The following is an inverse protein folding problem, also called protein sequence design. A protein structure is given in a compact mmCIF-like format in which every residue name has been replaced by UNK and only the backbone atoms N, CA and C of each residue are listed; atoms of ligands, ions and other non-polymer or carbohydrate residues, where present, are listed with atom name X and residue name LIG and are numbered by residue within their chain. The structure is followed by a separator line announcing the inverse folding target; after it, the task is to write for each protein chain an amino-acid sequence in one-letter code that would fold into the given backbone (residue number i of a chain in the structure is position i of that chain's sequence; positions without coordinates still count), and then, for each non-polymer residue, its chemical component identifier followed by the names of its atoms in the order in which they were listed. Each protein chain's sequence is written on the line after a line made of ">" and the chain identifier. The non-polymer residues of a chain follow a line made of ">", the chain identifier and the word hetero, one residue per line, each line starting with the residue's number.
data_IF_321067373915
#
_entry.id   IF_321067373915
#
_cell.length_a   1.000
_cell.length_b   1.000
_cell.length_c   1.000
_cell.angle_alpha   90.00
_cell.angle_beta   90.00
_cell.angle_gamma   90.00
#
_symmetry.space_group_name_H-M   'P 1'
#
loop_
_entity.id
_entity.type
_entity.pdbx_description
1 polymer ?
#
# COMPACT_ATOMS: atom_id res chain seq x y z
N UNK A 1 63.10 12.34 -47.89
CA UNK A 1 63.34 11.59 -46.39
C UNK A 1 61.81 12.01 -45.66
N UNK A 2 61.72 11.12 -45.22
CA UNK A 2 60.21 11.09 -43.88
C UNK A 2 60.70 11.18 -42.70
N UNK A 3 60.42 12.19 -41.93
CA UNK A 3 60.13 11.30 -40.74
C UNK A 3 58.92 11.29 -39.99
N UNK A 4 58.88 9.99 -39.62
CA UNK A 4 57.92 8.94 -38.99
C UNK A 4 57.85 10.14 -37.46
N UNK A 5 56.30 10.41 -37.68
CA UNK A 5 56.07 10.65 -36.18
C UNK A 5 54.83 9.89 -35.64
N UNK A 6 55.29 8.81 -34.48
CA UNK A 6 54.43 8.08 -33.70
C UNK A 6 54.04 9.21 -33.03
N UNK A 7 52.42 9.52 -33.17
CA UNK A 7 51.59 9.88 -32.11
C UNK A 7 50.75 8.83 -31.08
N UNK A 8 51.35 8.43 -30.36
CA UNK A 8 50.32 7.80 -28.60
C UNK A 8 48.98 8.14 -28.75
N UNK A 9 47.89 7.85 -28.66
CA UNK A 9 46.83 7.80 -28.56
C UNK A 9 46.60 6.93 -27.16
N UNK A 10 46.43 7.96 -25.76
CA UNK A 10 45.90 7.22 -24.60
C UNK A 10 44.44 7.73 -24.66
N UNK A 11 43.67 6.73 -24.86
CA UNK A 11 41.93 5.93 -24.83
C UNK A 11 41.77 5.98 -23.14
N UNK A 12 42.06 6.96 -22.30
CA UNK A 12 41.41 7.06 -20.49
C UNK A 12 39.68 6.49 -20.68
N UNK A 13 39.22 5.10 -20.47
CA UNK A 13 37.94 4.63 -20.30
C UNK A 13 37.86 5.01 -19.04
N UNK A 14 36.97 6.25 -18.74
CA UNK A 14 36.19 6.32 -16.86
C UNK A 14 35.39 5.35 -16.73
N UNK A 15 35.65 3.98 -16.81
CA UNK A 15 33.96 3.18 -16.12
C UNK A 15 33.86 4.30 -14.62
N UNK A 16 32.64 5.04 -14.80
CA UNK A 16 32.16 5.05 -13.45
C UNK A 16 31.27 4.19 -13.24
N UNK A 17 31.96 3.49 -12.16
CA UNK A 17 31.65 2.60 -10.73
C UNK A 17 30.51 3.32 -9.97
N UNK A 18 28.91 3.28 -10.42
CA UNK A 18 28.35 3.28 -9.34
C UNK A 18 27.40 2.71 -8.91
N UNK A 19 28.20 2.91 -7.34
CA UNK A 19 28.14 2.30 -6.30
C UNK A 19 26.65 2.62 -5.53
N UNK A 20 25.69 1.00 -6.35
CA UNK A 20 24.86 1.18 -5.12
C UNK A 20 24.95 0.88 -3.78
N UNK A 21 24.64 2.11 -3.09
CA UNK A 21 24.89 2.15 -1.25
C UNK A 21 24.01 1.48 -0.91
N UNK A 22 24.22 -0.03 -0.10
CA UNK A 22 23.66 -0.34 0.36
C UNK A 22 24.06 -0.17 1.55
N UNK A 23 22.56 0.45 2.01
CA UNK A 23 22.49 1.38 3.71
C UNK A 23 21.88 -0.23 4.76
N UNK A 24 23.20 -0.32 5.49
CA UNK A 24 23.22 -1.88 6.33
C UNK A 24 22.17 -1.33 7.34
N UNK A 25 21.34 -0.61 7.73
CA UNK A 25 19.83 -0.22 8.24
C UNK A 25 18.90 -0.54 7.94
N UNK A 26 17.72 -1.02 8.26
CA UNK A 26 16.57 -1.21 7.88
C UNK A 26 15.83 0.59 8.11
N UNK A 27 15.45 0.54 6.84
CA UNK A 27 14.81 1.87 6.71
C UNK A 27 13.28 1.87 7.16
N UNK A 28 12.77 2.41 7.62
CA UNK A 28 11.70 2.84 8.66
C UNK A 28 11.57 4.09 8.30
N UNK A 29 9.73 4.47 8.58
CA UNK A 29 9.46 5.71 8.34
C UNK A 29 9.64 6.74 9.31
N UNK A 30 9.68 8.05 8.41
CA UNK A 30 10.14 9.44 8.55
C UNK A 30 9.24 10.02 10.42
N UNK A 31 8.45 9.09 10.66
CA UNK A 31 8.11 9.11 12.26
C UNK A 31 8.37 7.86 13.10
N UNK A 32 9.27 6.93 12.63
CA UNK A 32 9.98 5.65 13.17
C UNK A 32 8.92 4.27 12.82
N UNK A 33 9.29 3.40 13.45
CA UNK A 33 8.57 2.33 13.06
C UNK A 33 7.00 2.30 13.72
N UNK A 34 6.28 1.14 12.73
CA UNK A 34 4.86 1.10 13.12
C UNK A 34 4.59 0.78 14.85
N UNK A 35 3.68 1.49 15.41
CA UNK A 35 3.46 0.82 16.72
C UNK A 35 2.54 0.12 16.67
N UNK A 36 2.55 -1.42 17.40
CA UNK A 36 1.44 -2.10 17.72
C UNK A 36 -0.02 -0.71 18.25
N UNK A 37 -1.16 -1.18 17.77
CA UNK A 37 -2.07 -0.48 18.47
C UNK A 37 -2.91 -1.61 19.44
N UNK A 38 -3.11 -0.73 20.46
CA UNK A 38 -3.58 -1.34 21.79
C UNK A 38 -5.32 -1.30 21.88
N UNK A 39 -6.01 -2.19 22.66
CA UNK A 39 -7.58 -1.92 22.89
C UNK A 39 -8.21 -1.71 21.62
N UNK A 40 -8.02 -2.59 20.89
CA UNK A 40 -8.27 -2.60 19.31
C UNK A 40 -9.83 -3.28 20.22
N UNK A 41 -11.12 -2.61 19.74
CA UNK A 41 -12.83 -3.27 20.49
C UNK A 41 -12.59 -4.67 19.66
N UNK A 42 -13.01 -5.45 20.76
CA UNK A 42 -13.60 -6.76 20.45
C UNK A 42 -14.80 -7.64 19.96
N UNK A 43 -15.21 -8.15 19.40
CA UNK A 43 -16.86 -8.28 18.30
C UNK A 43 -16.78 -7.40 16.92
N UNK A 44 -16.92 -6.60 16.83
CA UNK A 44 -17.09 -5.59 15.20
C UNK A 44 -16.53 -7.01 14.67
N UNK A 45 -16.70 -6.83 13.29
CA UNK A 45 -16.04 -8.09 11.68
C UNK A 45 -16.30 -6.84 11.28
N UNK A 46 -15.17 -6.35 10.26
CA UNK A 46 -15.38 -5.56 9.10
C UNK A 46 -14.95 -6.24 7.87
N UNK A 47 -15.53 -6.54 6.74
CA UNK A 47 -15.74 -7.25 5.51
C UNK A 47 -15.31 -6.05 4.65
N UNK A 48 -14.64 -6.41 3.75
CA UNK A 48 -14.30 -5.81 2.44
C UNK A 48 -14.31 -6.64 1.35
N UNK A 49 -16.01 -6.39 0.89
CA UNK A 49 -16.17 -7.73 -0.26
C UNK A 49 -16.19 -7.04 -1.87
N UNK A 50 -15.53 -7.84 -2.61
CA UNK A 50 -15.10 -7.14 -3.93
C UNK A 50 -15.93 -7.34 -4.85
N UNK A 51 -16.49 -6.23 -5.67
CA UNK A 51 -17.67 -5.94 -6.49
C UNK A 51 -17.85 -6.98 -7.60
N UNK A 52 -18.33 -7.07 -8.31
CA UNK A 52 -18.56 -7.93 -9.56
C UNK A 52 -18.19 -7.23 -10.86
N UNK A 53 -18.15 -5.92 -10.89
CA UNK A 53 -17.22 -5.60 -12.03
C UNK A 53 -15.85 -5.58 -11.68
N UNK A 54 -14.80 -5.59 -12.53
CA UNK A 54 -13.76 -4.92 -12.33
C UNK A 54 -13.52 -3.75 -12.56
N UNK A 55 -12.41 -2.62 -11.82
CA UNK A 55 -12.30 -1.53 -12.15
C UNK A 55 -11.14 -1.29 -13.32
N UNK A 56 -9.83 -2.04 -13.44
CA UNK A 56 -9.14 -1.73 -14.59
C UNK A 56 -9.81 -2.20 -15.96
N UNK A 57 -10.38 -3.37 -15.84
CA UNK A 57 -10.84 -3.92 -17.39
C UNK A 57 -12.40 -4.10 -17.04
N UNK A 58 -13.48 -3.61 -17.08
CA UNK A 58 -14.51 -3.35 -16.72
C UNK A 58 -15.32 -4.32 -17.37
N UNK A 59 -14.93 -4.58 -18.94
CA UNK A 59 -15.37 -5.47 -20.13
C UNK A 59 -14.76 -6.63 -20.21
N UNK A 60 -13.98 -7.04 -19.26
CA UNK A 60 -13.42 -8.53 -19.16
C UNK A 60 -14.43 -9.71 -18.69
N UNK A 61 -14.45 -10.30 -20.11
CA UNK A 61 -15.27 -11.65 -20.63
C UNK A 61 -15.17 -12.01 -19.21
N UNK A 62 -14.04 -13.05 -18.30
CA UNK A 62 -13.92 -13.44 -17.53
C UNK A 62 -14.61 -12.64 -15.66
N UNK A 63 -14.56 -11.68 -15.67
CA UNK A 63 -15.26 -10.69 -15.09
C UNK A 63 -14.06 -10.58 -14.05
N UNK A 64 -14.51 -10.15 -12.45
CA UNK A 64 -14.11 -9.39 -11.89
C UNK A 64 -13.19 -10.79 -10.78
N UNK A 65 -12.26 -10.29 -9.90
CA UNK A 65 -11.76 -10.72 -8.71
C UNK A 65 -13.10 -11.48 -7.79
N UNK A 66 -13.26 -12.22 -7.38
CA UNK A 66 -14.53 -12.97 -7.01
C UNK A 66 -13.94 -12.80 -5.13
N UNK A 67 -14.33 -12.42 -4.18
CA UNK A 67 -14.09 -13.02 -2.60
C UNK A 67 -14.54 -11.39 -1.73
N UNK A 68 -13.27 -11.83 -0.74
CA UNK A 68 -13.65 -10.60 0.75
C UNK A 68 -12.67 -11.24 1.50
N UNK A 69 -12.37 -9.61 1.88
CA UNK A 69 -11.17 -9.89 3.17
C UNK A 69 -12.08 -9.40 4.49
N UNK A 70 -12.18 -10.57 5.72
CA UNK A 70 -12.96 -10.04 6.71
C UNK A 70 -11.73 -10.05 7.75
N UNK A 71 -11.93 -9.42 8.55
CA UNK A 71 -10.93 -8.62 9.89
C UNK A 71 -11.73 -8.22 11.41
N UNK A 72 -10.93 -9.03 12.55
CA UNK A 72 -12.05 -8.75 13.57
C UNK A 72 -10.38 -8.51 14.80
N UNK A 73 -10.85 -8.25 15.83
CA UNK A 73 -9.29 -7.78 16.58
C UNK A 73 -9.15 -8.96 17.03
N UNK A 74 -7.89 -9.43 17.77
CA UNK A 74 -7.85 -10.65 19.14
C UNK A 74 -8.57 -10.17 19.85
N UNK A 75 -8.94 -11.74 20.81
CA UNK A 75 -9.12 -11.62 22.38
C UNK A 75 -8.72 -10.61 23.26
N UNK A 76 -7.19 -10.45 23.03
CA UNK A 76 -6.55 -9.44 24.11
C UNK A 76 -6.26 -7.64 23.24
N UNK A 77 -7.45 -7.78 22.63
CA UNK A 77 -7.14 -6.22 21.95
C UNK A 77 -6.17 -5.91 20.95
N UNK A 78 -4.59 -7.27 20.46
CA UNK A 78 -4.00 -6.52 20.28
C UNK A 78 -3.89 -7.07 18.64
N UNK A 79 -3.68 -6.53 18.36
CA UNK A 79 -4.06 -6.74 16.87
C UNK A 79 -4.99 -7.01 16.19
N UNK A 80 -4.70 -7.40 14.69
CA UNK A 80 -5.91 -7.65 13.97
C UNK A 80 -6.33 -9.39 13.20
N UNK A 81 -7.20 -9.90 13.34
CA UNK A 81 -7.05 -11.39 12.48
C UNK A 81 -7.74 -10.77 11.09
N UNK A 82 -7.15 -11.12 9.77
CA UNK A 82 -7.57 -10.66 8.68
C UNK A 82 -7.64 -12.67 8.37
N UNK A 83 -8.99 -12.77 7.34
CA UNK A 83 -9.00 -13.90 6.59
C UNK A 83 -9.72 -13.43 5.29
N UNK A 84 -8.59 -14.10 4.44
CA UNK A 84 -8.80 -13.60 2.76
C UNK A 84 -8.93 -14.90 2.28
N UNK A 85 -9.69 -14.62 1.39
CA UNK A 85 -10.30 -15.03 0.38
C UNK A 85 -10.73 -14.88 -1.19
N UNK A 86 -9.72 -15.05 -1.69
CA UNK A 86 -9.97 -14.65 -3.35
C UNK A 86 -10.35 -15.61 -4.28
N UNK A 87 -10.65 -15.37 -5.60
CA UNK A 87 -11.22 -16.51 -7.01
C UNK A 87 -11.31 -15.77 -7.99
N UNK A 88 -11.43 -16.50 -9.22
CA UNK A 88 -11.13 -15.68 -10.37
C UNK A 88 -9.80 -14.61 -10.95
N UNK A 89 -8.37 -14.80 -10.09
CA UNK A 89 -7.96 -14.17 -10.60
C UNK A 89 -7.64 -13.97 -11.72
N UNK A 90 -6.81 -12.70 -12.65
CA UNK A 90 -6.41 -12.81 -13.89
C UNK A 90 -5.09 -13.72 -14.11
N UNK A 91 -5.17 -14.39 -15.30
CA UNK A 91 -4.53 -15.18 -15.87
C UNK A 91 -2.79 -14.93 -15.82
N UNK A 92 -2.56 -13.67 -15.85
CA UNK A 92 -1.15 -13.22 -15.76
C UNK A 92 -1.15 -11.72 -15.18
N UNK A 93 -0.22 -11.30 -14.73
CA UNK A 93 0.17 -9.87 -14.08
C UNK A 93 0.29 -10.09 -12.70
N UNK A 94 0.86 -11.28 -12.20
CA UNK A 94 1.04 -11.80 -10.42
C UNK A 94 2.27 -12.19 -11.10
N UNK A 95 2.89 -12.33 -9.26
CA UNK A 95 1.76 -12.76 -8.29
C UNK A 95 0.89 -11.25 -7.47
N UNK A 96 -0.22 -11.33 -7.60
CA UNK A 96 -0.82 -10.66 -7.15
C UNK A 96 -0.67 -10.22 -5.52
N UNK A 97 -0.96 -8.73 -5.20
CA UNK A 97 -0.91 -8.18 -4.39
C UNK A 97 -1.91 -7.31 -3.81
N UNK A 98 -2.53 -7.02 -2.67
CA UNK A 98 -3.49 -6.14 -1.66
C UNK A 98 -2.61 -5.78 -0.48
N UNK A 99 -3.23 -4.30 -0.27
CA UNK A 99 -3.42 -3.65 0.44
C UNK A 99 -4.62 -2.62 1.26
N UNK A 100 -4.36 -2.44 2.37
CA UNK A 100 -5.25 -1.49 3.09
C UNK A 100 -4.65 0.27 2.62
N UNK A 101 -5.82 0.35 1.72
CA UNK A 101 -5.79 2.12 1.07
C UNK A 101 -6.10 3.31 2.31
N UNK A 102 -5.64 4.34 2.18
CA UNK A 102 -6.14 5.43 3.09
C UNK A 102 -7.31 5.88 3.34
N UNK A 103 -7.93 5.69 2.01
CA UNK A 103 -9.76 6.10 1.57
C UNK A 103 -10.03 5.34 1.60
N UNK A 104 -11.79 5.58 1.78
CA UNK A 104 -12.62 4.84 1.13
C UNK A 104 -13.16 5.16 -0.47
N UNK A 105 -13.06 3.77 -1.32
CA UNK A 105 -13.60 3.67 -2.39
C UNK A 105 -14.95 5.09 -2.31
N UNK A 106 -14.61 5.87 -3.74
CA UNK A 106 -15.50 6.56 -3.93
C UNK A 106 -16.80 6.20 -4.48
N UNK A 107 -17.80 7.23 -4.24
CA UNK A 107 -19.44 6.92 -4.61
C UNK A 107 -19.33 5.44 -6.51
N UNK A 108 -18.36 6.43 -7.33
CA UNK A 108 -17.89 6.09 -8.87
C UNK A 108 -17.42 4.54 -8.78
N UNK A 109 -16.87 3.86 -7.73
CA UNK A 109 -15.93 3.10 -7.90
C UNK A 109 -14.82 2.82 -7.67
N UNK A 110 -14.14 4.23 -8.28
CA UNK A 110 -12.80 4.27 -8.68
C UNK A 110 -12.09 4.23 -8.53
N UNK A 111 -11.36 2.97 -8.24
CA UNK A 111 -10.14 2.38 -7.29
C UNK A 111 -9.13 3.90 -6.45
N UNK A 112 -8.68 4.53 -7.80
CA UNK A 112 -8.01 5.36 -7.70
C UNK A 112 -8.15 6.77 -6.82
N UNK A 113 -9.11 6.93 -6.22
CA UNK A 113 -9.86 7.68 -5.40
C UNK A 113 -9.28 7.21 -3.94
N UNK A 114 -9.18 5.82 -3.43
CA UNK A 114 -8.74 5.06 -2.40
C UNK A 114 -7.23 5.65 -2.13
N UNK A 115 -6.58 6.47 -2.67
CA UNK A 115 -5.15 6.95 -2.81
C UNK A 115 -4.11 6.37 -2.53
N UNK A 116 -3.03 6.80 -1.75
CA UNK A 116 -1.75 5.25 -0.70
C UNK A 116 -1.98 4.25 -0.14
N UNK A 117 -1.33 3.82 0.54
CA UNK A 117 -1.87 2.54 1.47
C UNK A 117 -1.63 3.47 3.07
N UNK A 118 -2.65 3.22 3.51
CA UNK A 118 -2.34 3.14 5.64
C UNK A 118 -0.64 3.50 5.91
N UNK A 119 -0.38 4.57 5.68
CA UNK A 119 0.91 4.68 6.64
C UNK A 119 1.26 5.87 7.17
N UNK A 120 0.61 5.82 8.31
CA UNK A 120 0.29 6.62 9.47
C UNK A 120 1.84 6.79 10.12
N UNK A 121 2.85 6.46 9.51
CA UNK A 121 4.92 6.43 9.83
C UNK A 121 5.52 7.26 9.04
N UNK A 122 4.81 7.58 7.97
CA UNK A 122 5.37 7.96 6.62
C UNK A 122 6.77 7.24 6.16
N UNK A 123 6.57 6.28 5.61
CA UNK A 123 7.09 4.92 5.86
C UNK A 123 7.64 5.26 4.04
N UNK A 124 6.61 5.69 2.69
CA UNK A 124 6.92 5.19 1.56
C UNK A 124 6.97 3.58 1.34
N UNK A 125 6.62 3.58 -0.25
CA UNK A 125 6.90 2.22 -0.90
C UNK A 125 8.33 1.52 -1.15
N UNK A 126 9.52 2.58 -1.16
CA UNK A 126 10.91 2.51 -1.55
C UNK A 126 11.72 2.00 0.09
N UNK A 127 12.39 1.31 -0.06
CA UNK A 127 12.53 -0.28 -0.24
C UNK A 127 11.15 -1.12 0.12
N UNK A 128 10.82 -2.05 -0.80
CA UNK A 128 10.19 -3.20 -0.41
C UNK A 128 10.24 -3.50 1.10
N UNK A 129 8.66 -3.63 1.61
CA UNK A 129 8.32 -4.42 2.76
C UNK A 129 9.85 -5.11 2.84
N UNK A 130 9.92 -5.77 3.96
CA UNK A 130 10.63 -6.51 4.46
C UNK A 130 10.03 -7.21 5.54
N UNK A 131 9.72 -8.19 5.44
CA UNK A 131 8.58 -9.24 6.35
C UNK A 131 8.90 -9.64 7.89
N UNK A 132 10.70 -9.69 7.38
CA UNK A 132 11.42 -10.40 9.20
C UNK A 132 11.50 -8.88 9.50
N UNK A 133 10.95 -7.85 9.31
CA UNK A 133 11.48 -6.52 10.37
C UNK A 133 9.68 -5.78 9.92
N UNK A 134 8.78 -6.40 10.30
CA UNK A 134 7.29 -5.64 9.87
C UNK A 134 7.08 -4.85 10.38
N UNK A 135 7.34 -4.37 11.28
CA UNK A 135 7.48 -2.83 11.89
C UNK A 135 7.88 -1.98 11.11
N UNK A 136 8.81 -1.99 10.27
CA UNK A 136 8.98 -1.09 9.21
C UNK A 136 8.80 -1.03 8.21
N UNK A 137 7.57 -1.95 7.64
CA UNK A 137 6.79 -1.66 6.53
C UNK A 137 5.57 -0.45 7.29
N UNK A 138 4.90 -0.27 6.11
CA UNK A 138 3.90 0.64 5.98
C UNK A 138 2.41 -0.31 6.28
N UNK A 139 1.44 -0.11 7.62
CA UNK A 139 0.81 -0.14 7.80
C UNK A 139 -0.28 -1.42 7.22
N UNK A 140 -0.41 -0.27 6.10
CA UNK A 140 -1.56 -1.01 5.18
C UNK A 140 -0.89 -2.27 4.12
N UNK A 141 0.72 -2.35 4.08
CA UNK A 141 1.11 -3.34 3.26
C UNK A 141 1.13 -4.68 3.86
N UNK A 142 -0.09 -5.57 3.80
CA UNK A 142 -0.69 -6.91 3.85
C UNK A 142 0.14 -8.00 3.29
N UNK A 143 0.06 -7.52 1.98
CA UNK A 143 0.98 -8.38 1.39
C UNK A 143 2.65 -8.52 1.81
N UNK A 144 3.01 -7.69 1.66
CA UNK A 144 4.76 -7.13 2.43
C UNK A 144 4.85 -8.37 3.27
N UNK A 145 3.82 -7.90 4.32
CA UNK A 145 4.25 -8.44 5.55
C UNK A 145 3.82 -10.15 5.86
N UNK A 146 2.94 -10.29 4.73
CA UNK A 146 2.06 -11.75 4.97
C UNK A 146 2.06 -12.75 3.81
N UNK A 147 2.23 -11.96 2.70
CA UNK A 147 2.90 -12.81 1.40
C UNK A 147 1.83 -12.61 0.54
N UNK A 148 2.34 -12.63 -0.64
CA UNK A 148 1.64 -12.51 -1.59
C UNK A 148 0.15 -13.31 -2.27
N UNK A 149 -0.49 -13.29 -3.17
CA UNK A 149 -1.60 -14.38 -3.87
C UNK A 149 -0.58 -14.84 -4.74
N UNK A 150 -0.33 -15.97 -4.94
CA UNK A 150 0.29 -16.86 -5.58
C UNK A 150 -0.52 -17.78 -6.14
N UNK A 151 -1.98 -18.48 -5.93
CA UNK A 151 -2.89 -19.35 -6.29
C UNK A 151 -4.01 -19.12 -6.79
N UNK A 152 -5.03 -19.33 -7.31
CA UNK A 152 -6.05 -19.55 -8.01
C UNK A 152 -6.98 -20.73 -7.75
N UNK A 153 -7.84 -20.86 -6.58
CA UNK A 153 -8.51 -19.92 -5.22
C UNK A 153 -7.36 -19.67 -4.69
N UNK A 154 -7.30 -18.33 -3.77
CA UNK A 154 -5.85 -17.98 -2.88
C UNK A 154 -6.77 -17.91 -1.50
N UNK A 155 -6.43 -18.67 -0.50
CA UNK A 155 -6.91 -18.35 0.83
C UNK A 155 -6.37 -18.08 2.24
N UNK A 156 -5.63 -17.22 2.79
CA UNK A 156 -5.04 -16.68 3.84
C UNK A 156 -5.89 -16.47 5.24
N UNK A 157 -4.91 -16.84 6.32
CA UNK A 157 -5.42 -16.13 7.50
C UNK A 157 -4.12 -15.84 8.57
N UNK A 158 -4.13 -14.84 8.80
CA UNK A 158 -3.09 -14.15 9.60
C UNK A 158 -3.39 -12.70 10.67
N UNK A 159 -2.37 -12.81 11.40
CA UNK A 159 -2.61 -11.79 12.43
C UNK A 159 -1.75 -10.99 12.14
N UNK A 160 -2.05 -9.52 11.94
CA UNK A 160 -0.88 -8.21 11.27
C UNK A 160 -1.36 -7.52 13.08
N UNK A 161 -0.31 -7.01 13.66
CA UNK A 161 -0.02 -6.40 14.97
C UNK A 161 -0.51 -4.93 14.82
N UNK A 162 -0.10 -4.11 13.57
CA UNK A 162 0.04 -2.73 13.31
C UNK A 162 -1.57 -2.47 12.88
N UNK A 163 -2.30 -2.79 11.79
CA UNK A 163 -3.49 -2.33 11.27
C UNK A 163 -4.04 -2.48 12.86
N UNK A 164 -5.75 -1.14 13.18
CA UNK A 164 -6.40 -1.31 14.09
C UNK A 164 -7.63 -1.58 13.74
N UNK A 165 -8.53 -1.84 14.85
CA UNK A 165 -10.07 -1.46 14.69
C UNK A 165 -10.55 -0.58 15.20
N UNK A 166 -9.49 -0.08 15.96
CA UNK A 166 -10.08 1.47 17.50
C UNK A 166 -10.00 2.57 16.20
N UNK A 167 -11.23 3.28 16.30
CA UNK A 167 -11.43 4.44 15.76
C UNK A 167 -10.63 5.67 16.38
N UNK A 168 -10.54 6.79 15.54
CA UNK A 168 -9.17 7.78 15.60
C UNK A 168 -7.63 7.29 15.18
N UNK A 169 -7.70 6.36 15.32
CA UNK A 169 -6.45 5.84 14.97
C UNK A 169 -5.47 6.10 13.82
N UNK A 170 -4.19 6.26 13.42
CA UNK A 170 -3.88 6.63 12.02
C UNK A 170 -4.01 5.44 10.83
N UNK A 171 -4.10 4.14 11.58
CA UNK A 171 -4.22 2.70 11.44
C UNK A 171 -5.50 2.19 10.94
N UNK A 172 -6.24 2.87 11.90
CA UNK A 172 -7.68 2.19 11.62
C UNK A 172 -8.17 2.31 10.46
N UNK A 173 -8.25 0.96 9.95
CA UNK A 173 -8.66 0.85 8.62
C UNK A 173 -10.41 -0.03 8.44
N UNK A 174 -11.11 0.37 9.39
CA UNK A 174 -12.71 -0.09 9.12
C UNK A 174 -13.47 1.19 8.65
N UNK A 175 -13.01 2.12 8.36
CA UNK A 175 -13.66 3.11 7.45
C UNK A 175 -13.29 3.29 6.02
N UNK A 176 -12.06 2.46 5.64
CA UNK A 176 -11.26 2.80 4.28
C UNK A 176 -11.35 1.76 3.54
N UNK A 177 -10.31 1.21 2.72
CA UNK A 177 -10.76 0.35 1.64
C UNK A 177 -9.62 -0.79 1.65
N UNK A 178 -10.08 -1.78 0.98
CA UNK A 178 -8.97 -2.89 0.32
C UNK A 178 -8.91 -2.44 -1.44
N UNK A 179 -7.02 -2.74 -1.34
CA UNK A 179 -6.91 -3.03 -3.19
C UNK A 179 -6.52 -4.14 -3.62
N UNK A 180 -7.02 -4.68 -4.45
CA UNK A 180 -6.01 -5.79 -4.93
C UNK A 180 -5.72 -4.85 -6.44
N UNK A 181 -4.31 -5.68 -6.58
CA UNK A 181 -3.00 -4.85 -7.49
C UNK A 181 -2.09 -6.15 -7.92
N UNK A 182 -2.24 -6.17 -9.38
CA UNK A 182 -1.41 -6.64 -10.49
C UNK A 182 0.46 -6.32 -9.20
N UNK A 183 0.92 -7.12 -9.86
CA UNK A 183 2.21 -7.13 -9.56
C UNK A 183 3.30 -6.16 -9.99
N UNK A 184 3.02 -5.35 -10.92
CA UNK A 184 3.38 -3.93 -11.27
C UNK A 184 2.74 -2.99 -10.75
N UNK A 185 1.69 -3.25 -9.68
CA UNK A 185 1.35 -2.18 -8.70
C UNK A 185 -0.39 -1.93 -9.07
N UNK A 186 -0.38 -1.51 -10.66
CA UNK A 186 -1.62 -1.56 -11.10
C UNK A 186 -2.80 -1.93 -10.47
N UNK A 187 -4.25 -1.27 -10.35
CA UNK A 187 -5.15 -1.53 -9.62
C UNK A 187 -6.24 -2.16 -10.35
N UNK A 188 -6.41 -3.25 -9.71
CA UNK A 188 -7.40 -4.71 -10.55
C UNK A 188 -8.69 -3.56 -10.03
N UNK A 189 -8.99 -4.12 -8.30
CA UNK A 189 -10.47 -3.69 -7.88
C UNK A 189 -9.91 -3.38 -6.42
N UNK A 190 -11.22 -3.03 -6.01
CA UNK A 190 -11.33 -2.64 -4.65
C UNK A 190 -12.24 -2.41 -3.60
N UNK A 191 -12.57 -2.44 -2.45
CA UNK A 191 -13.55 -2.50 -1.74
C UNK A 191 -13.65 -1.83 -0.47
N UNK A 192 -14.72 -0.98 0.03
CA UNK A 192 -14.81 -0.58 1.14
C UNK A 192 -15.04 -1.62 2.31
N UNK A 193 -14.16 -1.37 3.53
CA UNK A 193 -14.73 -2.28 4.94
C UNK A 193 -15.83 -1.77 5.19
N UNK A 194 -16.65 -2.21 5.66
CA UNK A 194 -17.84 -2.09 6.44
C UNK A 194 -18.20 -3.06 7.41
N UNK A 195 -19.04 -2.57 8.75
CA UNK A 195 -19.38 -3.78 9.49
C UNK A 195 -20.13 -4.57 9.11
N UNK A 196 -20.00 -5.94 9.77
CA UNK A 196 -21.23 -6.52 8.93
C UNK A 196 -21.82 -7.04 10.08
N UNK A 197 -23.32 -6.40 9.46
CA UNK A 197 -24.61 -6.59 10.33
C UNK A 197 -24.70 -7.19 11.19
N UNK A 198 -25.28 -6.92 12.54
CA UNK A 198 -25.25 -7.80 13.82
C UNK A 198 -24.09 -8.02 14.48
N UNK A 199 -23.26 -7.46 14.01
CA UNK A 199 -21.70 -7.87 15.32
C UNK A 199 -21.25 -6.37 15.44
N UNK A 200 -22.56 -5.74 16.55
CA UNK A 200 -22.30 -4.95 17.43
C UNK A 200 -21.39 -5.20 18.20
N UNK A 201 -20.23 -4.69 18.70
CA UNK A 201 -19.22 -4.88 19.69
C UNK A 201 -19.65 -4.35 20.72
N UNK A 202 -19.43 -5.41 22.02
CA UNK A 202 -20.29 -5.26 23.47
C UNK A 202 -22.29 -5.13 23.56
N UNK A 203 -21.96 -7.05 24.06
CA UNK A 203 -22.02 -7.11 25.33
C UNK A 203 -22.26 -8.44 25.89
N UNK A 204 -21.69 -9.00 26.11
CA UNK A 204 -21.97 -10.56 27.18
C UNK A 204 -22.81 -10.13 28.67
N UNK A 205 -24.29 -10.16 28.06
CA UNK A 205 -25.43 -10.26 29.25
C UNK A 205 -26.65 -10.50 28.21
N UNK A 206 -27.37 -11.48 27.99
CA UNK A 206 -28.86 -12.13 28.43
C UNK A 206 -29.85 -10.86 27.33
N UNK A 207 -30.06 -11.86 26.18
CA UNK A 207 -31.63 -11.92 25.62
C UNK A 207 -32.41 -10.74 25.91
N UNK A 208 -32.80 -9.95 24.88
CA UNK A 208 -34.23 -9.10 24.70
C UNK A 208 -33.82 -8.91 22.96
N UNK A 209 -35.34 -9.34 22.76
CA UNK A 209 -35.95 -9.01 21.15
C UNK A 209 -36.46 -7.42 20.94
N UNK A 210 -36.03 -6.87 20.44
CA UNK A 210 -36.85 -5.51 19.77
C UNK A 210 -36.38 -4.79 18.94
N UNK A 211 -37.10 -4.81 17.82
CA UNK A 211 -37.56 -3.76 16.65
C UNK A 211 -36.81 -2.59 16.55
N UNK A 212 -36.56 -2.42 14.98
CA UNK A 212 -35.96 -1.35 13.91
C UNK A 212 -36.90 -0.28 14.79
N UNK A 213 -36.03 1.07 14.90
CA UNK A 213 -36.43 2.31 14.21
C UNK A 213 -35.48 3.42 13.81
N UNK A 214 -35.27 3.90 12.25
CA UNK A 214 -34.48 4.99 12.06
C UNK A 214 -34.32 6.26 12.46
N UNK A 215 -32.65 6.81 12.45
CA UNK A 215 -32.75 8.17 12.53
C UNK A 215 -31.32 9.05 11.47
N UNK A 216 -31.99 9.74 10.78
CA UNK A 216 -31.22 10.41 9.85
C UNK A 216 -30.36 11.45 10.82
N UNK A 217 -29.09 11.02 10.86
CA UNK A 217 -28.00 12.17 10.96
C UNK A 217 -27.03 12.54 9.69
N UNK A 218 -26.88 13.88 9.99
CA UNK A 218 -25.67 14.75 9.06
C UNK A 218 -24.74 15.37 10.01
N UNK A 219 -23.70 14.73 9.57
CA UNK A 219 -22.41 15.12 9.98
C UNK A 219 -21.70 16.23 8.88
N UNK A 220 -21.25 17.13 9.27
CA UNK A 220 -20.63 18.34 8.34
C UNK A 220 -19.37 17.90 9.54
N UNK A 221 -18.29 18.10 8.80
CA UNK A 221 -16.56 18.66 9.16
C UNK A 221 -16.20 19.22 8.47
N UNK A 222 -15.52 20.46 8.41
CA UNK A 222 -14.48 21.10 7.74
C UNK A 222 -13.35 20.89 8.30
N UNK A 223 -11.92 20.63 7.54
CA UNK A 223 -10.69 20.51 7.79
C UNK A 223 -9.72 19.78 7.21
N UNK A 224 -9.34 20.04 5.78
CA UNK A 224 -8.63 19.41 5.73
C UNK A 224 -7.05 19.70 5.49
N UNK A 225 -5.78 18.85 5.56
CA UNK A 225 -4.57 19.23 5.74
C UNK A 225 -3.70 18.79 4.11
N UNK A 226 -2.66 19.86 3.75
CA UNK A 226 -1.67 19.65 2.70
C UNK A 226 -1.99 18.32 1.59
N UNK A 227 -1.77 18.23 0.47
CA UNK A 227 -1.73 17.72 -0.77
C UNK A 227 0.14 17.33 -0.85
N UNK A 228 0.22 16.16 -0.99
CA UNK A 228 1.53 16.14 -1.51
C UNK A 228 1.11 15.07 -2.66
N UNK A 229 0.77 15.75 -4.04
CA UNK A 229 0.58 15.14 -5.87
C UNK A 229 2.15 14.40 -5.75
N UNK A 230 2.83 13.18 -6.27
CA UNK A 230 3.12 12.44 -6.62
C UNK A 230 2.99 12.25 -7.89
N UNK A 231 3.18 13.12 -8.85
CA UNK A 231 3.03 12.87 -10.26
C UNK A 231 4.30 12.38 -10.79
N UNK A 232 4.22 11.05 -11.25
CA UNK A 232 5.25 10.31 -11.66
C UNK A 232 4.73 10.92 -13.17
N UNK A 233 5.55 11.45 -13.72
CA UNK A 233 5.80 12.10 -14.85
C UNK A 233 6.85 11.42 -15.74
N UNK A 234 6.26 10.69 -17.13
CA UNK A 234 6.71 10.64 -18.00
C UNK A 234 7.63 11.26 -18.35
N UNK A 235 9.42 11.27 -18.28
CA UNK A 235 10.29 12.15 -18.85
C UNK A 235 10.40 11.28 -20.17
N UNK A 236 10.11 12.31 -21.52
CA UNK A 236 11.00 11.66 -22.36
C UNK A 236 12.60 12.35 -22.25
N UNK A 237 12.92 11.48 -22.53
CA UNK A 237 14.31 12.60 -22.71
C UNK A 237 14.89 12.75 -24.27
N UNK A 238 14.35 13.85 -24.12
CA UNK A 238 15.14 14.39 -25.59
C UNK A 238 16.28 15.26 -24.62
N UNK A 239 17.15 14.89 -25.17
CA UNK A 239 19.00 15.35 -24.57
C UNK A 239 19.27 16.96 -25.28
N UNK A 240 19.71 17.65 -24.49
CA UNK A 240 20.02 18.88 -24.54
C UNK A 240 21.03 19.28 -23.80
N UNK A 241 22.14 18.97 -24.54
CA UNK A 241 23.58 19.55 -24.14
C UNK A 241 23.94 20.79 -23.06
N UNK A 242 24.05 20.60 -21.99
CA UNK A 242 24.86 21.69 -21.50
C UNK A 242 26.15 21.88 -21.50
N UNK A 243 26.96 22.67 -21.54
CA UNK A 243 28.25 22.64 -21.75
C UNK A 243 28.79 23.24 -20.37
N UNK A 244 29.57 22.28 -19.88
CA UNK A 244 30.13 23.32 -18.64
C UNK A 244 31.91 23.72 -18.40
N UNK A 245 31.88 24.91 -18.73
CA UNK A 245 32.96 25.55 -18.92
C UNK A 245 33.74 25.25 -17.09
N UNK A 246 35.00 24.62 -16.98
CA UNK A 246 36.04 24.49 -15.99
C UNK A 246 36.81 25.26 -16.38
N UNK A 247 36.94 26.67 -15.56
CA UNK A 247 37.72 27.64 -15.23
C UNK A 247 38.45 27.02 -13.81
N UNK A 248 40.15 26.33 -14.00
CA UNK A 248 41.05 26.45 -12.58
C UNK A 248 42.00 27.09 -13.21
N UNK A 249 42.61 28.54 -12.67
CA UNK A 249 43.99 29.03 -12.68
C UNK A 249 44.53 27.72 -11.48
N UNK A 250 45.78 27.89 -12.20
CA UNK A 250 47.13 27.82 -11.77
C UNK A 250 47.42 28.01 -10.18
N UNK A 251 48.24 27.20 -9.26
CA UNK A 251 49.63 27.80 -8.66
C UNK A 251 50.17 26.76 -8.48
N UNK A 252 51.48 25.89 -8.10
CA UNK A 252 53.00 26.65 -8.10
C UNK A 252 53.51 24.74 -7.71
N UNK A 253 54.76 24.85 -8.75
CA UNK A 253 55.97 25.47 -8.47
C UNK A 253 56.75 24.96 -10.05
#
# INVERSE_FOLDING_TARGET
>A
MQPKMISSVLITALLGLAQAQTTTFPITGTLGNATIPENNPVGPIYVATLPDMEFFNPDDPRGNIKGSVSATANPDGIGVQFQVQFSNLPTSGGPFVYHLHAHPVPSDGNCTGTLGHIDPFLRGETPACNSSLPQTCQVGDLSGKHGKVTSDPFQASYVDEFASTLEGLGSFFGNRSLTVHFGNTTRITCANFTLLDGVVGGDYEGSANSTRDGANGTATSTGGPAQFTGAAGKISVQSSLIAIMGAVLVFAL
#
